data_IF_690061115435
#
_entry.id   IF_690061115435
#
_cell.length_a   1.000
_cell.length_b   1.000
_cell.length_c   1.000
_cell.angle_alpha   90.00
_cell.angle_beta   90.00
_cell.angle_gamma   90.00
#
_symmetry.space_group_name_H-M   'P 1'
#
loop_
_entity.id
_entity.type
_entity.pdbx_description
1 polymer ?
#
# COMPACT_ATOMS: atom_id res chain seq x y z
N UNK A 1 -12.00 1.43 6.09
CA UNK A 1 -10.32 1.11 6.97
C UNK A 1 -9.11 1.42 6.05
N UNK A 2 -8.67 0.47 5.08
CA UNK A 2 -7.19 0.86 4.42
C UNK A 2 -7.50 1.99 3.85
N UNK A 3 -8.32 2.10 2.95
CA UNK A 3 -8.97 3.49 2.43
C UNK A 3 -8.53 4.72 3.02
N UNK A 4 -8.97 4.80 4.30
CA UNK A 4 -8.74 5.79 5.28
C UNK A 4 -7.55 6.18 5.86
N UNK A 5 -7.08 4.68 5.77
CA UNK A 5 -5.67 5.21 6.58
C UNK A 5 -4.79 5.39 5.82
N UNK A 6 -4.63 4.83 4.63
CA UNK A 6 -3.84 5.17 3.81
C UNK A 6 -3.58 6.93 3.27
N UNK A 7 -5.20 7.01 3.32
CA UNK A 7 -5.49 8.41 2.56
C UNK A 7 -4.87 9.74 4.00
N UNK A 8 -4.71 9.48 5.22
CA UNK A 8 -4.61 9.84 5.98
C UNK A 8 -3.26 9.93 6.38
N UNK A 9 -2.22 8.88 5.94
CA UNK A 9 -0.75 8.51 6.10
C UNK A 9 -0.06 9.55 4.56
N UNK A 10 -0.75 9.37 3.84
CA UNK A 10 -0.71 10.17 2.34
C UNK A 10 -0.61 11.41 1.87
N UNK A 11 -2.19 12.01 2.17
CA UNK A 11 -2.86 12.83 1.73
C UNK A 11 -3.52 12.29 0.17
N UNK A 12 -3.11 11.02 -0.41
CA UNK A 12 -3.55 10.58 -1.07
C UNK A 12 -4.67 9.25 -0.81
N UNK A 13 -5.51 9.15 -1.60
CA UNK A 13 -6.43 8.17 -2.03
C UNK A 13 -5.39 6.57 -2.55
N UNK A 14 -5.31 5.45 -2.04
CA UNK A 14 -4.40 4.52 -2.38
C UNK A 14 -4.94 4.18 -3.71
N UNK A 15 -4.21 3.80 -4.82
CA UNK A 15 -4.48 2.86 -6.51
C UNK A 15 -4.39 1.70 -5.99
N UNK A 16 -5.04 1.21 -6.97
CA UNK A 16 -5.89 0.06 -6.93
C UNK A 16 -4.40 -0.99 -6.39
N UNK A 17 -3.30 -1.26 -6.99
CA UNK A 17 -2.36 -1.85 -6.78
C UNK A 17 -1.82 -2.35 -5.24
N UNK A 18 -2.31 -0.54 -4.81
CA UNK A 18 -1.23 -0.37 -3.56
C UNK A 18 -2.46 -1.32 -2.33
N UNK A 19 -3.66 -1.02 -2.62
CA UNK A 19 -4.86 -1.45 -1.81
C UNK A 19 -4.61 -2.95 -2.27
N UNK A 20 -4.32 -4.12 -3.05
CA UNK A 20 -4.15 -5.07 -3.32
C UNK A 20 -2.70 -5.61 -2.50
N UNK A 21 -1.56 -4.75 -2.71
CA UNK A 21 -0.36 -5.20 -2.06
C UNK A 21 -0.67 -4.98 -0.03
N UNK A 22 -1.45 -3.65 0.20
CA UNK A 22 -1.14 -3.87 1.26
C UNK A 22 -2.40 -4.67 2.14
N UNK A 23 -3.51 -4.92 1.62
CA UNK A 23 -4.38 -6.52 1.50
C UNK A 23 -3.71 -7.55 2.13
N UNK A 24 -2.39 -8.45 0.76
CA UNK A 24 -1.88 -9.34 1.49
C UNK A 24 -0.88 -9.04 2.24
N UNK A 25 -0.21 -8.47 2.34
CA UNK A 25 1.05 -8.04 3.52
C UNK A 25 -0.06 -7.74 4.44
N UNK A 26 -1.27 -7.26 5.00
CA UNK A 26 -1.64 -7.76 6.54
C UNK A 26 -2.14 -8.70 6.20
N UNK A 27 -2.67 -9.78 5.53
CA UNK A 27 -2.85 -11.14 5.78
C UNK A 27 -1.05 -12.36 5.75
N UNK A 28 -0.16 -11.71 5.95
CA UNK A 28 0.83 -12.38 6.10
C UNK A 28 1.26 -12.89 5.07
N UNK A 29 1.15 -12.60 3.47
CA UNK A 29 1.47 -12.93 2.72
C UNK A 29 2.69 -12.20 1.99
N UNK A 30 3.79 -13.16 1.29
CA UNK A 30 4.70 -12.51 0.98
C UNK A 30 4.53 -11.99 -0.54
N UNK A 31 4.96 -11.01 -1.30
CA UNK A 31 4.49 -10.34 -2.50
C UNK A 31 5.91 -9.83 -3.31
N UNK A 32 5.82 -10.16 -4.42
CA UNK A 32 6.83 -9.28 -5.45
C UNK A 32 6.21 -8.33 -6.51
N UNK A 33 6.61 -6.69 -5.41
CA UNK A 33 5.70 -5.66 -5.72
C UNK A 33 6.28 -4.35 -7.35
N UNK A 34 6.19 -5.25 -8.39
CA UNK A 34 6.49 -4.44 -9.54
C UNK A 34 5.89 -3.32 -9.86
N UNK A 35 6.42 -2.23 -9.86
CA UNK A 35 6.32 -0.90 -10.46
C UNK A 35 7.07 0.35 -10.63
N UNK A 36 7.16 1.34 -11.76
CA UNK A 36 8.09 2.59 -12.01
C UNK A 36 8.03 2.80 -10.62
N UNK A 37 9.05 3.85 -10.96
CA UNK A 37 9.76 4.64 -9.95
C UNK A 37 8.84 5.86 -9.79
N UNK A 38 8.51 6.19 -7.95
CA UNK A 38 7.62 7.08 -8.49
C UNK A 38 5.95 6.85 -8.47
N UNK A 39 6.02 5.42 -8.69
CA UNK A 39 4.47 4.73 -8.84
C UNK A 39 4.08 4.83 -7.43
N UNK A 40 4.38 5.48 -6.23
CA UNK A 40 4.49 5.05 -4.71
C UNK A 40 4.50 3.72 -3.74
N UNK A 41 5.58 2.60 -4.46
CA UNK A 41 5.89 1.67 -3.78
C UNK A 41 6.26 1.82 -2.44
N UNK A 42 7.07 2.81 -2.06
CA UNK A 42 7.11 3.22 -0.63
C UNK A 42 6.15 2.97 0.28
N UNK A 43 5.06 3.96 -0.12
CA UNK A 43 4.07 4.12 0.92
C UNK A 43 3.11 2.92 1.21
N UNK A 44 3.22 1.96 -0.24
CA UNK A 44 2.99 0.89 -0.39
C UNK A 44 3.09 -0.42 0.96
N UNK A 45 4.60 -0.06 1.03
CA UNK A 45 5.51 -1.09 1.84
C UNK A 45 4.95 -0.90 3.63
N UNK A 46 5.28 0.41 3.51
CA UNK A 46 5.16 0.92 5.40
C UNK A 46 3.73 1.18 5.55
N UNK A 47 2.80 0.89 4.72
CA UNK A 47 1.15 1.50 5.57
C UNK A 47 1.15 0.17 6.15
N UNK A 48 1.22 -1.29 6.29
CA UNK A 48 0.54 -2.41 7.40
C UNK A 48 1.57 -2.29 8.30
N UNK A 49 2.42 -1.48 8.71
CA UNK A 49 3.35 -1.17 10.03
C UNK A 49 2.75 0.26 10.49
N UNK A 50 2.15 0.85 10.14
CA UNK A 50 1.65 2.23 10.57
C UNK A 50 0.05 2.42 11.21
#
# INVERSE_FOLDING_TARGET
MIDEHFQTLTTFPPRNFQREAITKLLHRQDILLRAPTGSGKTETAIAPFL
#
